data_IF_327962854272
#
_entry.id   IF_327962854272
#
_cell.length_a   1.000
_cell.length_b   1.000
_cell.length_c   1.000
_cell.angle_alpha   90.00
_cell.angle_beta   90.00
_cell.angle_gamma   90.00
#
_symmetry.space_group_name_H-M   'P 1'
#
loop_
_entity.id
_entity.type
_entity.pdbx_description
1 polymer ?
#
# COMPACT_ATOMS: atom_id res chain seq x y z
N UNK A 1 -12.52 -15.36 -15.56
CA UNK A 1 -11.44 -14.71 -14.51
C UNK A 1 -10.70 -13.66 -15.25
N UNK A 2 -9.95 -14.60 -16.40
CA UNK A 2 -8.92 -13.04 -17.53
C UNK A 2 -9.56 -12.13 -17.80
N UNK A 3 -10.86 -11.84 -18.67
CA UNK A 3 -11.29 -10.89 -19.30
C UNK A 3 -11.19 -9.99 -17.90
N UNK A 4 -12.16 -10.43 -16.89
CA UNK A 4 -12.45 -9.38 -15.56
C UNK A 4 -11.15 -8.20 -15.52
N UNK A 5 -9.70 -9.43 -15.00
CA UNK A 5 -8.48 -9.16 -14.39
C UNK A 5 -8.12 -8.15 -15.70
N UNK A 6 -8.19 -8.58 -17.31
CA UNK A 6 -7.27 -7.26 -18.13
C UNK A 6 -8.43 -6.08 -18.30
N UNK A 7 -9.44 -6.34 -18.39
CA UNK A 7 -10.51 -5.01 -18.42
C UNK A 7 -10.39 -4.36 -17.27
N UNK A 8 -10.61 -4.60 -16.50
CA UNK A 8 -10.30 -3.32 -14.97
C UNK A 8 -8.78 -2.98 -15.12
N UNK A 9 -8.00 -3.98 -15.58
CA UNK A 9 -6.18 -3.35 -15.76
C UNK A 9 -6.28 -2.20 -16.78
N UNK A 10 -7.19 -1.75 -18.10
CA UNK A 10 -7.20 -1.44 -19.10
C UNK A 10 -7.70 -0.01 -18.10
N UNK A 11 -8.99 -0.43 -17.60
CA UNK A 11 -9.87 0.87 -17.20
C UNK A 11 -8.71 1.82 -16.36
N UNK A 12 -7.85 1.63 -15.60
CA UNK A 12 -6.77 2.01 -14.47
C UNK A 12 -5.88 2.19 -14.47
N UNK A 13 -5.09 2.02 -15.92
CA UNK A 13 -3.95 2.19 -16.13
C UNK A 13 -3.35 3.43 -16.02
N UNK A 14 -3.69 4.67 -15.82
CA UNK A 14 -3.88 5.76 -15.28
C UNK A 14 -3.05 6.08 -14.23
N UNK A 15 -3.40 5.12 -12.95
CA UNK A 15 -3.06 4.87 -11.87
C UNK A 15 -1.80 4.67 -11.98
N UNK A 16 -0.82 3.58 -12.38
CA UNK A 16 -0.17 2.47 -12.42
C UNK A 16 1.14 3.76 -13.22
N UNK A 17 0.46 4.68 -14.29
CA UNK A 17 1.30 5.89 -14.83
C UNK A 17 1.56 6.51 -14.29
N UNK A 18 0.84 7.32 -13.14
CA UNK A 18 0.77 8.28 -11.96
C UNK A 18 2.04 7.42 -10.90
N UNK A 19 1.78 6.28 -10.58
CA UNK A 19 2.71 5.37 -10.02
C UNK A 19 3.95 5.77 -9.90
N UNK A 20 4.21 5.73 -11.74
CA UNK A 20 5.51 5.34 -12.29
C UNK A 20 5.75 6.90 -12.30
N UNK A 21 5.41 7.76 -12.87
CA UNK A 21 5.92 8.89 -12.96
C UNK A 21 6.35 9.48 -11.28
N UNK A 22 5.69 9.89 -10.33
CA UNK A 22 5.77 9.35 -8.64
C UNK A 22 7.09 9.07 -8.58
N UNK A 23 7.51 7.69 -8.95
CA UNK A 23 8.67 6.88 -8.68
C UNK A 23 9.71 7.65 -9.18
N UNK A 24 9.66 8.07 -10.82
CA UNK A 24 10.77 8.24 -11.38
C UNK A 24 11.00 9.84 -10.80
N UNK A 25 9.77 10.88 -10.90
CA UNK A 25 10.29 12.44 -9.99
C UNK A 25 10.48 12.33 -8.38
N UNK A 26 10.36 11.47 -7.85
CA UNK A 26 10.88 11.41 -6.33
C UNK A 26 12.25 10.63 -6.40
N UNK A 27 12.72 9.91 -7.14
CA UNK A 27 14.37 9.04 -7.43
C UNK A 27 14.99 10.33 -7.90
N UNK A 28 14.65 11.44 -8.96
CA UNK A 28 15.51 12.25 -9.25
C UNK A 28 15.81 13.26 -8.10
N UNK A 29 14.68 13.05 -7.53
CA UNK A 29 14.92 14.50 -6.50
C UNK A 29 15.95 14.06 -5.17
N UNK A 30 15.82 12.49 -4.76
CA UNK A 30 16.57 12.42 -3.82
C UNK A 30 18.01 12.88 -4.20
N UNK A 31 18.09 11.74 -6.25
CA UNK A 31 19.97 11.59 -6.55
C UNK A 31 20.41 13.40 -6.68
N UNK A 32 19.44 14.35 -6.89
CA UNK A 32 19.47 15.34 -6.75
C UNK A 32 20.19 16.28 -5.42
N UNK A 33 19.28 15.97 -4.51
CA UNK A 33 19.89 16.06 -3.11
C UNK A 33 21.18 15.79 -2.81
N UNK A 34 21.33 13.90 -2.77
CA UNK A 34 22.33 13.46 -2.66
C UNK A 34 23.75 13.99 -3.56
N UNK A 35 23.89 14.57 -4.37
CA UNK A 35 24.65 14.68 -5.68
C UNK A 35 25.07 16.01 -5.69
N UNK A 36 24.04 17.21 -5.62
CA UNK A 36 23.93 18.61 -5.52
C UNK A 36 24.29 19.34 -4.16
N UNK A 37 23.67 19.03 -2.76
CA UNK A 37 23.90 19.38 -1.55
C UNK A 37 24.82 18.75 -0.75
N UNK A 38 26.00 17.76 -1.47
CA UNK A 38 26.64 16.93 -0.58
C UNK A 38 26.14 16.15 0.38
N UNK A 39 27.30 15.19 0.57
CA UNK A 39 26.56 14.23 1.58
C UNK A 39 26.70 14.48 2.71
N UNK A 40 25.83 15.82 3.33
CA UNK A 40 25.91 15.46 4.49
C UNK A 40 24.90 14.81 5.53
N UNK A 41 25.32 14.69 6.56
CA UNK A 41 23.98 13.62 7.67
C UNK A 41 22.32 14.45 7.47
N UNK A 42 22.51 15.33 7.57
CA UNK A 42 21.02 16.16 7.30
C UNK A 42 20.50 16.01 6.02
N UNK A 43 21.33 15.80 4.70
CA UNK A 43 20.69 15.87 3.13
C UNK A 43 20.52 14.39 3.13
N UNK A 44 21.13 13.54 4.15
CA UNK A 44 20.84 12.36 3.72
C UNK A 44 19.46 12.19 4.37
N UNK A 45 19.26 12.16 5.72
CA UNK A 45 17.88 12.44 6.26
C UNK A 45 16.80 12.69 5.51
N UNK A 46 17.19 14.13 5.01
CA UNK A 46 15.74 14.71 3.88
C UNK A 46 16.13 13.58 2.92
N UNK A 47 16.74 13.25 2.30
CA UNK A 47 16.28 12.45 0.80
C UNK A 47 15.71 10.79 1.32
N UNK A 48 16.11 10.48 2.51
CA UNK A 48 15.42 9.19 3.28
C UNK A 48 14.19 9.69 3.31
N UNK A 49 13.55 10.97 4.13
CA UNK A 49 12.24 11.37 4.22
C UNK A 49 11.46 11.50 3.10
N UNK A 50 12.04 12.02 1.70
CA UNK A 50 11.58 11.90 0.47
C UNK A 50 11.38 10.80 0.11
N UNK A 51 12.05 9.89 0.05
CA UNK A 51 11.93 8.35 0.01
C UNK A 51 11.16 7.45 0.44
N UNK A 52 10.87 7.62 1.98
CA UNK A 52 9.49 7.30 2.63
C UNK A 52 8.26 7.77 1.96
N UNK A 53 8.16 9.10 1.69
CA UNK A 53 7.10 9.57 1.47
C UNK A 53 6.87 9.04 0.02
N UNK A 54 7.85 9.03 -0.55
CA UNK A 54 7.10 8.55 -1.97
C UNK A 54 7.06 7.20 -2.37
N UNK A 55 7.62 6.10 -1.50
CA UNK A 55 7.22 4.93 -1.15
C UNK A 55 5.53 4.48 -1.05
N UNK A 56 5.74 5.25 0.47
CA UNK A 56 4.12 5.22 0.31
C UNK A 56 3.02 5.74 -0.69
N UNK A 57 3.34 7.02 -1.30
CA UNK A 57 2.79 7.57 -2.39
C UNK A 57 3.11 6.61 -3.48
N UNK A 58 3.68 6.01 -4.06
CA UNK A 58 3.68 5.06 -5.09
C UNK A 58 3.15 4.01 -4.94
N UNK A 59 2.88 2.82 -3.54
CA UNK A 59 2.16 2.25 -3.17
C UNK A 59 0.52 2.45 -2.99
N UNK A 60 0.17 3.98 -2.42
CA UNK A 60 -1.04 4.13 -2.22
C UNK A 60 -1.82 4.63 -4.00
N UNK A 61 -0.98 4.89 -4.92
CA UNK A 61 -1.48 5.31 -5.75
C UNK A 61 -1.24 3.98 -6.73
N UNK A 62 -0.98 2.57 -6.38
CA UNK A 62 -0.90 1.32 -7.54
C UNK A 62 -1.85 0.70 -6.47
N UNK A 63 -2.17 0.45 -5.10
CA UNK A 63 -3.67 0.22 -4.91
C UNK A 63 -4.94 1.12 -4.71
N UNK A 64 -5.04 2.52 -5.10
CA UNK A 64 -6.20 3.33 -5.17
C UNK A 64 -7.39 2.63 -6.35
N UNK A 65 -6.32 1.86 -7.33
CA UNK A 65 -7.10 1.10 -8.17
C UNK A 65 -8.10 0.24 -7.91
N UNK A 66 -8.06 -0.55 -6.56
CA UNK A 66 -8.64 -1.25 -6.48
C UNK A 66 -9.87 -1.25 -5.61
N UNK A 67 -10.12 0.09 -4.95
CA UNK A 67 -11.46 0.45 -4.12
C UNK A 67 -12.26 1.09 -5.22
N UNK A 68 -11.80 1.91 -5.84
CA UNK A 68 -12.37 2.68 -7.05
C UNK A 68 -12.91 1.90 -7.84
N UNK A 69 -12.22 0.46 -8.91
CA UNK A 69 -12.58 -0.47 -9.44
C UNK A 69 -14.25 -1.55 -8.67
N UNK A 70 -13.75 -1.62 -7.47
CA UNK A 70 -14.84 -1.97 -6.77
C UNK A 70 -16.36 -1.52 -6.68
N UNK A 71 -16.27 -0.29 -6.58
CA UNK A 71 -17.22 1.09 -6.21
C UNK A 71 -17.40 1.25 -7.59
N UNK A 72 -16.82 1.30 -8.79
CA UNK A 72 -17.43 1.55 -10.29
C UNK A 72 -18.39 -0.24 -10.50
N UNK A 73 -17.47 -1.34 -10.52
CA UNK A 73 -18.75 -2.22 -10.06
C UNK A 73 -19.94 -2.48 -9.37
N UNK A 74 -19.92 -1.91 -8.19
CA UNK A 74 -20.94 -1.89 -7.59
C UNK A 74 -22.18 -1.02 -8.03
N UNK A 75 -21.84 0.26 -8.88
CA UNK A 75 -22.29 1.05 -9.24
C UNK A 75 -22.90 0.65 -10.56
N UNK A 76 -22.59 -0.29 -11.22
CA UNK A 76 -22.69 -0.64 -12.96
C UNK A 76 -23.55 -1.78 -12.77
N UNK A 77 -23.81 -2.28 -11.32
CA UNK A 77 -24.46 -3.33 -11.13
C UNK A 77 -23.73 -4.62 -11.88
N UNK A 78 -22.11 -4.37 -11.94
CA UNK A 78 -21.48 -5.68 -12.91
C UNK A 78 -21.53 -6.79 -11.90
N UNK A 79 -21.26 -6.56 -10.65
CA UNK A 79 -21.24 -7.92 -9.80
C UNK A 79 -22.39 -8.40 -9.58
N UNK A 80 -23.77 -8.16 -9.50
CA UNK A 80 -24.55 -8.87 -9.94
C UNK A 80 -24.67 -9.44 -11.25
N UNK A 81 -24.75 -8.82 -12.06
CA UNK A 81 -24.63 -9.73 -13.60
C UNK A 81 -23.36 -10.70 -13.01
N UNK A 82 -22.31 -10.67 -12.98
CA UNK A 82 -21.31 -11.88 -12.09
C UNK A 82 -21.70 -12.91 -11.44
N UNK A 83 -22.65 -12.62 -10.73
CA UNK A 83 -23.20 -13.68 -9.72
C UNK A 83 -24.20 -14.17 -9.68
N UNK A 84 -24.80 -13.72 -10.82
CA UNK A 84 -26.13 -14.16 -11.26
C UNK A 84 -25.89 -14.97 -12.84
N UNK A 85 -25.01 -14.80 -13.19
CA UNK A 85 -24.01 -15.36 -14.18
C UNK A 85 -23.43 -16.88 -13.86
N UNK A 86 -23.83 -17.33 -11.98
CA UNK A 86 -23.14 -18.59 -12.01
C UNK A 86 -21.92 -18.13 -11.28
N UNK A 87 -21.09 -17.24 -11.20
CA UNK A 87 -19.43 -17.30 -10.83
C UNK A 87 -19.83 -16.99 -8.91
N UNK A 88 -19.34 -18.35 -8.57
CA UNK A 88 -19.81 -18.27 -7.20
C UNK A 88 -18.96 -17.08 -6.46
N UNK A 89 -19.32 -16.88 -4.92
CA UNK A 89 -19.03 -15.60 -4.30
C UNK A 89 -17.61 -15.87 -4.05
N UNK A 90 -17.35 -17.22 -3.54
CA UNK A 90 -16.02 -17.75 -3.06
C UNK A 90 -14.54 -17.48 -4.45
N UNK A 91 -15.26 -17.20 -5.85
CA UNK A 91 -14.54 -17.15 -7.35
C UNK A 91 -14.14 -15.55 -7.21
N UNK A 92 -15.28 -14.99 -6.55
CA UNK A 92 -15.35 -13.08 -7.19
C UNK A 92 -14.53 -12.92 -5.93
N UNK A 93 -14.36 -12.62 -4.46
CA UNK A 93 -13.26 -12.35 -3.65
C UNK A 93 -12.14 -13.16 -3.84
N UNK A 94 -12.04 -14.15 -4.45
CA UNK A 94 -10.58 -14.77 -4.70
C UNK A 94 -9.64 -14.05 -5.82
N UNK A 95 -10.59 -13.22 -6.81
CA UNK A 95 -10.29 -12.50 -7.99
C UNK A 95 -9.81 -11.40 -7.01
N UNK A 96 -10.53 -10.73 -5.95
CA UNK A 96 -10.18 -9.04 -5.65
C UNK A 96 -8.47 -9.62 -4.88
N UNK A 97 -8.77 -10.58 -4.37
CA UNK A 97 -7.59 -10.96 -3.52
C UNK A 97 -6.29 -10.87 -4.73
N UNK A 98 -6.18 -11.88 -5.78
CA UNK A 98 -5.34 -11.89 -6.58
C UNK A 98 -4.75 -10.53 -7.48
N UNK A 99 -6.12 -9.49 -7.72
CA UNK A 99 -5.66 -8.43 -8.16
C UNK A 99 -5.18 -7.51 -6.81
N UNK A 100 -5.23 -7.45 -5.33
CA UNK A 100 -4.51 -6.84 -4.67
C UNK A 100 -2.96 -7.51 -4.65
N UNK A 101 -2.53 -8.70 -4.80
CA UNK A 101 -1.41 -9.54 -4.77
C UNK A 101 -0.71 -9.08 -6.09
N UNK A 102 -1.51 -9.16 -7.16
CA UNK A 102 -0.89 -8.04 -8.50
C UNK A 102 -0.16 -7.01 -8.27
N UNK A 103 -1.33 -5.86 -7.26
CA UNK A 103 -0.90 -4.75 -7.30
C UNK A 103 0.48 -4.51 -6.44
N UNK A 104 0.10 -5.08 -5.10
CA UNK A 104 1.45 -4.90 -4.46
C UNK A 104 2.85 -5.58 -5.19
N UNK A 105 2.55 -6.56 -5.60
CA UNK A 105 4.09 -7.19 -6.21
C UNK A 105 4.60 -5.64 -7.35
N UNK A 106 3.52 -5.52 -8.10
CA UNK A 106 4.00 -4.36 -9.30
C UNK A 106 4.58 -3.17 -8.26
N UNK A 107 3.63 -2.69 -7.12
CA UNK A 107 4.06 -1.39 -6.34
C UNK A 107 5.91 -1.81 -5.91
N UNK A 108 5.57 -2.86 -5.05
CA UNK A 108 7.11 -3.33 -4.54
C UNK A 108 8.42 -3.27 -5.50
N UNK A 109 7.72 -4.11 -6.98
CA UNK A 109 9.09 -3.58 -8.02
C UNK A 109 9.35 -2.51 -8.15
N UNK A 110 8.22 -0.93 -8.35
CA UNK A 110 8.86 -0.42 -8.73
C UNK A 110 9.52 0.68 -7.64
N UNK A 111 9.08 0.22 -6.15
CA UNK A 111 9.48 0.70 -5.36
C UNK A 111 11.07 0.33 -5.17
N UNK A 112 11.39 -1.48 -5.23
CA UNK A 112 12.44 -1.95 -5.47
C UNK A 112 13.48 -1.18 -6.11
N UNK A 113 12.68 -0.71 -7.87
CA UNK A 113 13.51 -0.35 -8.54
C UNK A 113 14.33 1.36 -8.33
N UNK A 114 13.37 2.14 -7.30
CA UNK A 114 13.59 3.26 -6.64
C UNK A 114 14.59 3.16 -5.97
N UNK A 115 15.40 2.41 -5.24
CA UNK A 115 15.65 2.30 -4.33
C UNK A 115 17.41 1.77 -5.02
N UNK A 116 17.27 0.90 -6.11
CA UNK A 116 18.27 0.07 -6.65
C UNK A 116 18.94 1.67 -7.56
N UNK A 117 17.99 2.21 -8.15
CA UNK A 117 19.06 4.05 -8.42
C UNK A 117 19.00 4.56 -7.16
N UNK A 118 18.70 4.76 -6.52
CA UNK A 118 19.19 5.71 -5.67
C UNK A 118 20.37 5.10 -4.79
N UNK A 119 20.46 4.11 -4.89
CA UNK A 119 21.48 3.13 -4.28
C UNK A 119 23.00 3.32 -4.82
N UNK A 120 22.88 3.55 -6.16
CA UNK A 120 23.77 4.06 -6.78
C UNK A 120 24.62 5.49 -6.73
N UNK A 121 24.00 6.33 -6.07
CA UNK A 121 24.16 7.35 -5.88
C UNK A 121 24.70 7.47 -4.22
N UNK A 122 23.99 6.61 -3.22
CA UNK A 122 24.36 6.28 -1.72
C UNK A 122 24.03 4.66 -1.51
N UNK A 123 24.79 4.35 -1.13
CA UNK A 123 25.17 2.72 -0.72
C UNK A 123 24.02 2.42 0.57
N UNK A 124 23.69 3.47 1.08
CA UNK A 124 23.22 3.37 2.26
C UNK A 124 21.52 3.53 2.40
N UNK A 125 21.33 3.48 0.81
CA UNK A 125 19.91 2.94 0.37
C UNK A 125 19.28 1.78 -0.03
N UNK A 126 20.54 0.84 -0.25
CA UNK A 126 20.70 -0.67 -0.22
C UNK A 126 20.77 -1.35 1.03
N UNK A 127 20.65 -1.35 1.90
CA UNK A 127 19.65 -2.19 3.19
C UNK A 127 19.36 -3.63 3.62
N UNK A 128 19.19 -4.18 4.57
CA UNK A 128 18.60 -5.11 4.85
C UNK A 128 17.43 -5.03 5.67
N UNK A 129 17.36 -3.66 6.49
CA UNK A 129 16.57 -3.05 6.86
C UNK A 129 15.35 -2.25 6.36
N UNK A 130 16.42 -1.99 5.01
CA UNK A 130 15.12 -0.96 4.09
C UNK A 130 14.22 -2.28 3.16
N UNK A 131 14.93 -3.08 2.78
CA UNK A 131 14.47 -3.89 2.28
C UNK A 131 13.34 -4.65 2.71
N UNK A 132 13.56 -5.19 4.09
CA UNK A 132 12.59 -5.10 5.24
C UNK A 132 11.05 -4.06 5.04
N UNK A 133 11.72 -2.86 5.26
CA UNK A 133 10.80 -1.64 5.53
C UNK A 133 9.71 -1.67 4.23
N UNK A 134 10.08 -2.46 2.64
CA UNK A 134 9.52 -1.70 1.47
C UNK A 134 8.57 -3.15 1.56
N UNK A 135 9.11 -4.26 1.93
CA UNK A 135 8.18 -5.75 2.06
C UNK A 135 6.91 -5.22 2.90
N UNK A 136 7.69 -4.63 4.48
CA UNK A 136 6.23 -4.94 5.07
C UNK A 136 5.41 -3.52 4.74
N UNK A 137 6.10 -2.41 4.06
CA UNK A 137 4.92 -1.25 3.78
C UNK A 137 3.99 -1.69 2.32
N UNK A 138 4.52 -2.43 2.03
CA UNK A 138 3.74 -2.94 0.93
C UNK A 138 2.71 -4.27 1.30
N UNK A 139 2.84 -4.62 2.20
CA UNK A 139 2.01 -6.03 2.67
C UNK A 139 0.99 -4.99 3.66
N UNK A 140 1.47 -4.14 4.66
CA UNK A 140 0.18 -2.61 5.31
C UNK A 140 -0.10 -2.45 4.48
N UNK A 141 0.07 -1.36 3.36
CA UNK A 141 -0.81 -1.10 2.41
C UNK A 141 -1.67 -1.91 2.05
N UNK A 142 -1.57 -2.95 1.77
CA UNK A 142 -2.07 -4.05 0.59
C UNK A 142 -3.74 -4.81 1.64
N UNK A 143 -2.88 -4.84 3.21
CA UNK A 143 -4.05 -5.26 3.85
C UNK A 143 -4.62 -4.25 4.31
N UNK A 144 -4.46 -2.74 4.34
CA UNK A 144 -5.10 -2.02 4.53
C UNK A 144 -6.80 -1.62 3.51
N UNK A 145 -5.61 -1.86 2.34
CA UNK A 145 -6.60 -2.12 0.79
C UNK A 145 -7.90 -3.14 1.15
N UNK A 146 -7.29 -4.72 1.43
CA UNK A 146 -8.45 -5.58 1.75
C UNK A 146 -9.20 -5.46 2.98
N UNK A 147 -9.24 -4.26 4.00
CA UNK A 147 -10.31 -4.30 5.05
C UNK A 147 -11.36 -2.47 4.24
N UNK A 148 -10.91 -2.25 3.49
CA UNK A 148 -11.26 -1.15 2.90
C UNK A 148 -12.50 -1.98 1.85
N UNK A 149 -12.37 -3.03 1.08
CA UNK A 149 -12.92 -3.85 0.66
C UNK A 149 -14.65 -3.90 0.92
N UNK A 150 -14.82 -4.82 2.37
CA UNK A 150 -16.19 -4.56 2.72
C UNK A 150 -16.74 -3.55 3.16
N UNK A 151 -16.01 -2.26 3.45
CA UNK A 151 -16.49 -0.68 3.78
C UNK A 151 -17.27 -0.67 2.35
N UNK A 152 -16.31 -0.41 1.07
CA UNK A 152 -17.01 0.06 -0.20
C UNK A 152 -18.33 -0.70 -0.21
N UNK A 153 -18.52 -1.97 0.10
CA UNK A 153 -20.11 -2.89 -0.59
C UNK A 153 -20.72 -2.12 0.46
N UNK A 154 -20.28 -1.73 2.14
CA UNK A 154 -20.96 -1.39 2.94
C UNK A 154 -21.61 -0.12 2.44
N UNK A 155 -20.52 1.12 2.38
CA UNK A 155 -21.21 2.36 1.84
C UNK A 155 -21.10 2.81 0.41
N UNK A 156 -21.43 1.85 -0.23
CA UNK A 156 -20.98 1.92 -2.00
C UNK A 156 -20.55 2.77 -2.47
N UNK A 157 -19.32 3.29 -1.52
CA UNK A 157 -18.83 4.55 -1.87
C UNK A 157 -16.92 4.12 -1.68
N UNK A 158 -16.34 4.12 -2.31
CA UNK A 158 -14.33 4.03 -2.15
C UNK A 158 -14.39 5.62 -1.31
N UNK A 159 -14.61 6.59 -1.35
CA UNK A 159 -14.33 7.68 -0.96
C UNK A 159 -14.64 7.94 0.93
N UNK A 160 -16.13 7.16 1.04
CA UNK A 160 -16.39 6.93 2.12
C UNK A 160 -15.33 5.80 2.90
N UNK A 161 -15.26 4.70 2.40
CA UNK A 161 -14.61 3.68 3.24
C UNK A 161 -13.06 3.82 3.23
N UNK A 162 -12.25 5.05 2.47
CA UNK A 162 -11.06 5.54 2.45
C UNK A 162 -11.21 6.47 4.10
N UNK A 163 -11.92 7.25 3.96
CA UNK A 163 -12.36 8.23 4.96
C UNK A 163 -12.04 7.72 6.53
N UNK A 164 -12.86 6.82 6.45
CA UNK A 164 -12.87 5.94 7.94
C UNK A 164 -11.90 4.70 8.28
N UNK A 165 -11.28 4.46 6.85
CA UNK A 165 -9.85 3.31 7.69
C UNK A 165 -8.69 4.72 7.41
N UNK A 166 -8.92 5.85 7.20
CA UNK A 166 -7.99 6.92 7.15
C UNK A 166 -7.47 7.62 8.24
N UNK A 167 -9.16 7.32 9.28
CA UNK A 167 -9.50 8.45 10.16
C UNK A 167 -8.75 6.56 11.06
N UNK A 168 -9.11 6.10 11.33
CA UNK A 168 -8.83 4.88 12.07
C UNK A 168 -7.44 4.43 12.22
N UNK A 169 -6.88 4.36 10.85
CA UNK A 169 -5.14 4.11 10.66
C UNK A 169 -4.21 6.11 11.68
N UNK A 170 -4.88 6.76 10.59
CA UNK A 170 -3.86 7.82 11.06
C UNK A 170 -4.15 8.09 12.45
N UNK A 171 -5.36 8.28 13.19
CA UNK A 171 -5.34 8.58 14.51
C UNK A 171 -4.92 6.97 15.67
N UNK A 172 -5.50 5.83 14.90
CA UNK A 172 -5.15 4.82 16.17
C UNK A 172 -3.83 4.48 15.81
N UNK A 173 -3.30 4.63 14.70
CA UNK A 173 -1.58 4.09 14.28
C UNK A 173 -0.38 4.87 14.45
N UNK A 174 -1.02 5.90 13.07
CA UNK A 174 0.47 6.77 13.05
C UNK A 174 0.13 7.87 13.82
N UNK A 175 -0.81 8.40 14.66
CA UNK A 175 -0.38 9.40 16.02
C UNK A 175 0.58 9.05 17.18
N UNK A 176 0.23 7.76 17.25
CA UNK A 176 0.79 7.23 18.55
C UNK A 176 2.27 6.90 18.39
N UNK A 177 2.62 6.42 17.12
CA UNK A 177 4.03 5.90 16.60
C UNK A 177 4.60 7.74 15.99
N UNK A 178 4.06 8.09 16.20
CA UNK A 178 4.27 9.67 15.86
C UNK A 178 4.88 10.55 17.23
N UNK A 179 3.88 10.29 17.99
CA UNK A 179 4.55 10.73 19.58
C UNK A 179 5.62 9.69 20.46
N UNK A 180 5.26 8.69 20.02
CA UNK A 180 6.38 7.67 20.55
C UNK A 180 7.87 7.55 19.93
N UNK A 181 7.81 8.34 19.12
CA UNK A 181 9.33 8.05 18.51
C UNK A 181 9.93 9.88 18.76
N UNK A 182 8.65 11.21 19.21
CA UNK A 182 9.27 11.93 19.44
C UNK A 182 9.63 12.30 20.72
N UNK A 183 9.27 11.30 21.86
CA UNK A 183 9.48 11.24 23.36
C UNK A 183 10.47 10.27 23.30
N UNK A 184 11.30 9.09 22.50
CA UNK A 184 11.91 8.50 22.57
C UNK A 184 13.64 9.08 22.21
N UNK A 185 13.71 9.63 21.97
CA UNK A 185 14.76 10.21 20.92
C UNK A 185 14.95 11.19 20.13
N UNK A 186 15.01 12.68 20.84
CA UNK A 186 15.13 14.22 19.83
C UNK A 186 16.09 13.85 18.61
N UNK A 187 17.22 13.28 18.87
CA UNK A 187 18.41 13.61 18.25
C UNK A 187 18.35 12.55 16.69
N UNK A 188 17.45 11.46 17.01
CA UNK A 188 17.53 10.66 15.88
C UNK A 188 16.33 11.34 14.94
N UNK A 189 16.87 10.89 13.45
CA UNK A 189 15.89 11.07 12.56
C UNK A 189 14.68 10.21 12.36
N UNK A 190 13.99 10.56 11.93
CA UNK A 190 12.90 9.64 11.30
C UNK A 190 13.16 8.60 10.39
N UNK A 191 14.07 8.30 9.86
CA UNK A 191 14.61 7.65 8.72
C UNK A 191 15.19 6.51 9.53
N UNK A 192 16.05 6.90 10.01
CA UNK A 192 17.05 6.09 10.68
C UNK A 192 16.76 5.40 11.96
N UNK A 193 15.41 5.96 12.45
CA UNK A 193 14.56 5.42 13.78
C UNK A 193 13.65 4.53 12.96
N UNK A 194 13.11 4.57 12.00
CA UNK A 194 12.23 3.74 11.46
C UNK A 194 13.32 2.12 10.79
N UNK A 195 14.17 2.81 9.93
CA UNK A 195 15.02 1.59 9.26
C UNK A 195 15.67 0.46 10.32
N UNK A 196 16.02 1.47 12.07
CA UNK A 196 16.31 0.74 12.79
C UNK A 196 15.70 0.21 13.51
N UNK A 197 14.26 0.11 13.49
CA UNK A 197 13.01 -0.98 13.95
C UNK A 197 13.34 -2.39 13.06
N UNK A 198 13.08 -1.68 11.81
CA UNK A 198 13.19 -3.33 10.71
C UNK A 198 14.37 -4.34 10.83
N UNK A 199 15.65 -3.60 11.52
CA UNK A 199 17.08 -4.39 12.13
C UNK A 199 16.83 -5.34 13.19
N UNK A 200 15.39 -4.87 14.09
CA UNK A 200 15.04 -5.66 15.49
C UNK A 200 14.44 -7.16 14.40
N UNK A 201 15.00 -8.31 14.63
CA UNK A 201 14.58 -9.54 14.56
C UNK A 201 13.27 -9.97 14.68
N UNK A 202 12.65 -9.29 15.66
CA UNK A 202 10.98 -9.67 16.17
C UNK A 202 10.19 -8.76 15.05
N UNK A 203 10.16 -7.63 14.78
CA UNK A 203 9.65 -6.48 14.12
C UNK A 203 8.94 -6.99 12.84
N UNK A 204 9.71 -7.30 12.32
CA UNK A 204 9.59 -7.78 10.49
C UNK A 204 8.39 -9.15 10.44
N UNK A 205 8.52 -10.47 11.39
CA UNK A 205 7.87 -11.35 11.47
C UNK A 205 6.38 -10.76 12.73
N UNK A 206 6.68 -9.72 13.41
CA UNK A 206 5.29 -9.25 14.04
C UNK A 206 4.31 -8.88 13.08
N UNK A 207 4.79 -7.77 11.97
CA UNK A 207 3.99 -7.45 11.31
C UNK A 207 3.75 -8.25 10.12
N UNK A 208 4.19 -9.29 9.37
CA UNK A 208 3.80 -10.43 9.00
C UNK A 208 2.65 -10.66 9.46
N UNK A 209 2.79 -11.16 10.26
CA UNK A 209 1.74 -11.90 11.41
C UNK A 209 0.59 -10.99 11.32
N UNK A 210 0.47 -10.02 11.79
CA UNK A 210 -0.56 -9.15 12.01
C UNK A 210 -1.12 -9.39 10.53
N UNK A 211 -0.88 -8.64 10.05
CA UNK A 211 -1.25 -8.74 8.07
C UNK A 211 -1.65 -10.25 7.45
N UNK A 212 -1.13 -11.13 7.75
CA UNK A 212 -1.83 -12.30 7.70
C UNK A 212 -2.78 -12.67 8.96
N UNK A 213 -2.80 -12.06 9.56
CA UNK A 213 -4.09 -12.08 10.56
C UNK A 213 -5.46 -11.46 9.88
N UNK A 214 -5.35 -10.50 9.57
CA UNK A 214 -6.08 -9.31 8.73
C UNK A 214 -6.70 -9.92 7.33
N UNK A 215 -5.31 -10.01 6.53
CA UNK A 215 -6.12 -11.06 5.74
C UNK A 215 -6.97 -11.79 6.05
N UNK A 216 -6.76 -12.80 6.66
CA UNK A 216 -8.11 -14.06 7.05
C UNK A 216 -8.50 -13.59 8.06
N UNK A 217 -8.81 -12.86 8.72
CA UNK A 217 -10.22 -11.96 9.16
C UNK A 217 -11.46 -11.59 8.00
N UNK A 218 -10.12 -10.60 7.52
CA UNK A 218 -11.77 -9.90 6.39
C UNK A 218 -12.17 -11.12 5.39
N UNK A 219 -11.06 -11.82 4.79
CA UNK A 219 -11.95 -13.08 4.26
C UNK A 219 -13.06 -13.73 4.41
N UNK A 220 -12.78 -13.89 5.98
CA UNK A 220 -13.76 -14.45 6.57
C UNK A 220 -15.28 -13.44 6.85
N UNK A 221 -14.98 -12.22 6.76
CA UNK A 221 -16.14 -11.22 6.92
C UNK A 221 -16.67 -11.16 6.03
N UNK A 222 -16.11 -10.99 4.77
CA UNK A 222 -16.39 -10.72 3.10
C UNK A 222 -17.49 -11.60 2.86
N UNK A 223 -16.96 -12.96 2.97
CA UNK A 223 -17.57 -14.31 2.86
C UNK A 223 -19.17 -14.50 3.52
N UNK A 224 -18.63 -14.15 4.82
CA UNK A 224 -20.21 -14.30 5.88
C UNK A 224 -20.76 -13.63 6.42
N UNK A 225 -20.42 -12.33 6.10
CA UNK A 225 -20.73 -11.59 6.69
C UNK A 225 -21.57 -10.20 5.81
N UNK A 226 -21.05 -10.22 4.66
CA UNK A 226 -21.15 -9.41 3.70
C UNK A 226 -22.65 -9.81 3.22
N UNK A 227 -23.75 -9.29 3.21
CA UNK A 227 -25.22 -9.90 2.40
C UNK A 227 -24.84 -9.14 0.94
N UNK A 228 -24.98 -10.16 0.04
CA UNK A 228 -24.46 -9.95 -1.63
C UNK A 228 -26.06 -9.27 -1.63
N UNK A 229 -26.82 -9.84 -1.42
CA UNK A 229 -28.39 -9.11 -1.74
C UNK A 229 -28.49 -7.81 -1.30
N UNK A 230 -27.68 -7.12 -0.56
CA UNK A 230 -28.01 -5.63 -0.88
C UNK A 230 -26.74 -5.21 -1.34
N UNK A 231 -26.33 -5.48 -2.16
CA UNK A 231 -25.31 -5.12 -3.43
C UNK A 231 -26.21 -4.93 -4.70
N UNK A 232 -27.54 -5.50 -4.74
CA UNK A 232 -28.05 -5.32 -5.74
C UNK A 232 -29.33 -4.06 -5.17
#
# INVERSE_FOLDING_TARGET
>A
MKGILYGNFLLNRKWFLAAGITAVLSTAACAVLITVFSKTPEIISLAGTVFILAVVVVLALCEEWLGRNLEHNIKCRFTDITLAGGISKNTFVLSELLKNIITMVIGLAMCLAMTGVISIFDNSFWSVGQIKFLISATILIGAVDWIIIPLVIKFKSAEKAGIVVGLVFGFGIVCPLVFAFKTMDNDKDIFTMLIGLFDKAWFFPAILSACAAIYVIFYAIILHRVKWGDVC
#
